data_IF_497879692672
#
_entry.id   IF_497879692672
#
_cell.length_a   1.000
_cell.length_b   1.000
_cell.length_c   1.000
_cell.angle_alpha   90.00
_cell.angle_beta   90.00
_cell.angle_gamma   90.00
#
_symmetry.space_group_name_H-M   'P 1'
#
loop_
_entity.id
_entity.type
_entity.pdbx_description
1 polymer ?
#
# COMPACT_ATOMS: atom_id res chain seq x y z
N UNK A 1 -75.18 -29.94 -53.05
CA UNK A 1 -74.83 -29.18 -53.73
C UNK A 1 -73.64 -28.44 -52.36
N UNK A 2 -72.99 -28.68 -52.12
CA UNK A 2 -71.97 -27.78 -52.41
C UNK A 2 -72.01 -25.75 -51.81
N UNK A 3 -70.95 -25.76 -51.24
CA UNK A 3 -70.18 -24.29 -50.29
C UNK A 3 -68.92 -24.64 -50.18
N UNK A 4 -68.04 -24.51 -50.54
CA UNK A 4 -66.90 -23.69 -51.01
C UNK A 4 -66.26 -23.61 -52.60
N UNK A 5 -65.73 -22.34 -52.49
CA UNK A 5 -64.57 -22.09 -51.90
C UNK A 5 -64.37 -20.44 -52.15
N UNK A 6 -63.59 -19.40 -51.02
CA UNK A 6 -62.64 -18.27 -51.28
C UNK A 6 -61.32 -18.25 -50.99
N UNK A 7 -60.35 -18.62 -51.61
CA UNK A 7 -58.78 -18.51 -51.38
C UNK A 7 -58.81 -17.23 -51.42
N UNK A 8 -57.32 -16.68 -51.56
CA UNK A 8 -55.96 -17.33 -50.64
C UNK A 8 -55.36 -15.68 -49.73
N UNK A 9 -54.00 -15.99 -49.20
CA UNK A 9 -52.98 -15.90 -49.57
C UNK A 9 -51.74 -16.32 -49.01
N UNK A 10 -50.59 -16.72 -48.97
CA UNK A 10 -49.79 -17.77 -47.99
C UNK A 10 -48.27 -16.28 -48.08
N UNK A 11 -47.82 -16.82 -47.67
CA UNK A 11 -46.22 -17.27 -47.33
C UNK A 11 -45.94 -17.64 -45.87
N UNK A 12 -45.06 -19.02 -46.49
CA UNK A 12 -43.84 -19.49 -45.68
C UNK A 12 -42.82 -18.96 -44.92
N UNK A 13 -42.78 -19.33 -43.79
CA UNK A 13 -41.16 -19.28 -43.73
C UNK A 13 -41.72 -20.10 -42.08
N UNK A 14 -41.47 -21.68 -42.29
CA UNK A 14 -40.61 -21.94 -40.77
C UNK A 14 -39.31 -21.36 -40.24
N UNK A 15 -39.76 -21.10 -38.92
CA UNK A 15 -38.72 -20.85 -38.08
C UNK A 15 -38.64 -22.30 -36.90
N UNK A 16 -37.52 -22.95 -37.23
CA UNK A 16 -36.65 -23.45 -36.37
C UNK A 16 -37.55 -23.79 -35.04
N UNK A 17 -37.87 -24.71 -34.43
CA UNK A 17 -38.29 -24.92 -33.06
C UNK A 17 -36.85 -25.89 -32.99
N UNK A 18 -35.78 -25.02 -32.68
CA UNK A 18 -34.32 -25.34 -32.20
C UNK A 18 -33.52 -24.40 -31.50
N UNK A 19 -33.84 -23.60 -30.30
CA UNK A 19 -32.71 -23.53 -29.03
C UNK A 19 -33.54 -23.93 -27.68
N UNK A 20 -32.90 -24.71 -27.35
CA UNK A 20 -33.63 -25.62 -26.26
C UNK A 20 -32.64 -23.88 -25.27
N UNK A 21 -33.30 -23.01 -24.13
CA UNK A 21 -32.88 -22.33 -23.40
C UNK A 21 -32.92 -23.78 -22.18
N UNK A 22 -31.46 -24.16 -22.14
CA UNK A 22 -30.74 -24.54 -21.42
C UNK A 22 -31.02 -23.74 -20.00
N UNK A 23 -31.74 -24.48 -19.08
CA UNK A 23 -32.22 -23.90 -17.79
C UNK A 23 -30.95 -23.44 -16.75
N UNK A 24 -30.55 -22.40 -17.66
CA UNK A 24 -29.66 -21.82 -16.64
C UNK A 24 -29.56 -21.63 -15.32
N UNK A 25 -29.39 -22.08 -14.42
CA UNK A 25 -29.45 -22.13 -12.79
C UNK A 25 -29.49 -20.89 -12.41
N UNK A 26 -29.83 -19.91 -11.89
CA UNK A 26 -29.61 -18.35 -11.29
C UNK A 26 -29.94 -18.46 -9.73
N UNK A 27 -29.21 -17.77 -9.05
CA UNK A 27 -29.37 -16.49 -8.10
C UNK A 27 -30.47 -15.55 -8.03
N UNK A 28 -31.52 -16.18 -7.99
CA UNK A 28 -32.38 -14.57 -7.88
C UNK A 28 -32.01 -13.79 -6.65
N UNK A 29 -31.83 -12.51 -6.38
CA UNK A 29 -31.66 -12.18 -4.86
C UNK A 29 -32.17 -10.50 -4.83
N UNK A 30 -32.77 -9.75 -3.71
CA UNK A 30 -33.22 -8.62 -3.24
C UNK A 30 -31.93 -7.90 -3.11
N UNK A 31 -32.06 -7.26 -4.73
CA UNK A 31 -30.93 -6.08 -4.37
C UNK A 31 -31.23 -4.30 -4.52
N UNK A 32 -30.83 -3.76 -3.96
CA UNK A 32 -30.37 -2.08 -4.29
C UNK A 32 -29.59 -1.98 -5.60
N UNK A 33 -29.77 -1.03 -6.12
CA UNK A 33 -28.83 -0.60 -7.44
C UNK A 33 -28.61 0.62 -7.08
N UNK A 34 -27.17 1.32 -7.77
CA UNK A 34 -26.91 2.64 -7.88
C UNK A 34 -25.85 2.86 -8.84
N UNK A 35 -25.57 3.67 -9.42
CA UNK A 35 -24.33 3.81 -10.30
C UNK A 35 -23.59 4.63 -9.39
N UNK A 36 -22.10 4.80 -9.91
CA UNK A 36 -20.51 5.32 -9.55
C UNK A 36 -20.08 5.38 -10.31
N UNK A 37 -18.88 6.45 -10.20
CA UNK A 37 -18.28 6.61 -10.83
C UNK A 37 -18.29 7.10 -12.62
N UNK A 38 -17.91 6.62 -13.54
CA UNK A 38 -18.32 6.78 -14.72
C UNK A 38 -19.51 5.60 -15.61
N UNK A 39 -20.71 6.01 -14.62
CA UNK A 39 -21.66 5.37 -14.54
C UNK A 39 -21.73 3.60 -14.23
N UNK A 40 -20.89 3.76 -13.74
CA UNK A 40 -20.97 1.81 -12.93
C UNK A 40 -21.85 1.42 -12.16
N UNK A 41 -22.72 0.17 -12.72
CA UNK A 41 -23.39 -0.14 -11.86
C UNK A 41 -23.04 -0.98 -10.60
N UNK A 42 -23.47 -0.57 -9.50
CA UNK A 42 -22.86 -0.85 -8.22
C UNK A 42 -24.65 -1.48 -7.30
N UNK A 43 -24.58 -2.66 -7.14
CA UNK A 43 -25.44 -3.61 -6.36
C UNK A 43 -24.90 -3.70 -4.80
N UNK A 44 -25.74 -3.49 -3.96
CA UNK A 44 -25.75 -3.90 -2.33
C UNK A 44 -26.93 -5.03 -2.17
N UNK A 45 -26.32 -5.86 -1.47
CA UNK A 45 -27.70 -7.47 -1.22
C UNK A 45 -27.06 -8.20 -0.47
N UNK A 46 -27.91 -9.18 0.41
CA UNK A 46 -27.64 -10.30 1.01
C UNK A 46 -27.38 -11.72 0.56
N UNK A 47 -26.45 -12.57 0.40
CA UNK A 47 -26.70 -14.03 0.48
C UNK A 47 -25.84 -15.00 1.48
N UNK A 48 -26.82 -15.98 1.48
CA UNK A 48 -25.71 -17.23 2.13
C UNK A 48 -24.74 -17.56 1.64
N UNK A 49 -23.57 -17.32 3.26
CA UNK A 49 -22.01 -17.58 2.58
C UNK A 49 -21.83 -18.60 1.48
N UNK A 50 -22.58 -20.06 1.58
CA UNK A 50 -23.14 -20.90 0.89
C UNK A 50 -23.16 -20.44 -0.78
N UNK A 51 -23.94 -19.57 -0.99
CA UNK A 51 -24.30 -19.31 -2.34
C UNK A 51 -23.21 -18.06 -2.82
N UNK A 52 -22.05 -17.24 -1.94
CA UNK A 52 -21.31 -16.87 -2.75
C UNK A 52 -20.48 -17.54 -2.89
N UNK A 53 -20.28 -18.90 -2.85
CA UNK A 53 -19.51 -19.71 -3.16
C UNK A 53 -19.23 -20.31 -4.23
N UNK A 54 -20.58 -20.20 -5.26
CA UNK A 54 -21.19 -21.04 -6.06
C UNK A 54 -20.89 -19.89 -7.37
N UNK A 55 -21.01 -18.68 -6.89
CA UNK A 55 -21.20 -17.23 -7.98
C UNK A 55 -19.75 -17.09 -8.60
N UNK A 56 -18.34 -17.32 -6.91
CA UNK A 56 -17.36 -16.08 -7.20
C UNK A 56 -16.47 -17.26 -7.25
N UNK A 57 -15.21 -16.63 -7.89
CA UNK A 57 -13.69 -17.40 -7.55
C UNK A 57 -13.21 -16.12 -6.79
N UNK A 58 -11.89 -16.93 -6.19
CA UNK A 58 -11.02 -16.37 -5.97
C UNK A 58 -10.24 -15.53 -6.51
N UNK A 59 -9.91 -14.81 -7.06
CA UNK A 59 -8.73 -13.94 -8.18
C UNK A 59 -7.43 -14.64 -7.14
N UNK A 60 -6.68 -15.86 -7.51
CA UNK A 60 -5.64 -15.90 -7.54
C UNK A 60 -4.29 -15.46 -8.60
N UNK A 61 -4.08 -14.07 -8.26
CA UNK A 61 -2.70 -13.65 -8.63
C UNK A 61 -1.85 -14.87 -8.48
N UNK A 62 -1.79 -15.61 -10.42
CA UNK A 62 -0.56 -16.53 -10.16
C UNK A 62 0.48 -15.68 -10.64
N UNK A 63 1.17 -15.42 -8.89
CA UNK A 63 2.67 -15.01 -9.14
C UNK A 63 3.30 -16.32 -9.86
N UNK A 64 4.47 -16.24 -10.41
CA UNK A 64 5.38 -17.52 -11.11
C UNK A 64 6.21 -17.97 -9.84
N UNK A 65 5.77 -19.13 -9.76
CA UNK A 65 6.51 -19.99 -8.70
C UNK A 65 7.67 -20.53 -8.95
N UNK A 66 8.33 -20.03 -7.53
CA UNK A 66 9.44 -20.88 -6.75
C UNK A 66 9.59 -20.53 -5.33
N UNK A 67 9.65 -19.37 -5.08
CA UNK A 67 10.16 -19.36 -3.13
C UNK A 67 9.19 -18.33 -2.61
N UNK A 68 7.90 -18.43 -3.32
CA UNK A 68 6.93 -17.50 -2.01
C UNK A 68 5.89 -18.53 -1.18
N UNK A 69 5.96 -19.53 -1.32
CA UNK A 69 4.97 -20.82 -0.48
C UNK A 69 5.13 -20.96 0.97
N UNK A 70 5.88 -20.79 1.64
CA UNK A 70 6.38 -20.91 2.78
C UNK A 70 5.82 -20.11 4.11
N UNK A 71 6.00 -18.92 3.46
CA UNK A 71 5.89 -17.84 4.95
C UNK A 71 4.41 -17.10 5.10
N UNK A 72 4.13 -17.09 3.67
CA UNK A 72 2.39 -16.45 3.51
C UNK A 72 1.39 -17.69 4.16
N UNK A 73 1.82 -18.72 3.76
CA UNK A 73 1.25 -20.07 4.52
C UNK A 73 0.32 -19.90 5.69
N UNK A 74 1.12 -19.68 7.08
CA UNK A 74 1.22 -20.13 7.88
C UNK A 74 0.35 -18.65 8.72
N UNK A 75 0.58 -17.41 8.83
CA UNK A 75 -0.30 -16.11 8.92
C UNK A 75 -1.50 -16.16 8.58
N UNK A 76 -1.50 -16.68 6.77
CA UNK A 76 -3.10 -16.56 6.39
C UNK A 76 -4.07 -17.22 6.78
N UNK A 77 -3.59 -19.01 6.93
CA UNK A 77 -4.34 -19.93 7.75
C UNK A 77 -4.57 -19.44 9.67
N UNK A 78 -3.73 -18.77 10.22
CA UNK A 78 -4.00 -18.46 11.27
C UNK A 78 -5.07 -17.42 11.11
N UNK A 79 -4.92 -16.46 10.83
CA UNK A 79 -5.84 -15.53 10.61
C UNK A 79 -7.38 -15.98 10.08
N UNK A 80 -7.15 -16.89 9.12
CA UNK A 80 -8.44 -17.89 9.09
C UNK A 80 -9.11 -18.79 9.62
N UNK A 81 -8.13 -19.57 10.84
CA UNK A 81 -8.84 -20.10 12.12
C UNK A 81 -9.19 -19.34 12.87
N UNK A 82 -8.98 -18.19 13.15
CA UNK A 82 -9.50 -16.76 13.84
C UNK A 82 -10.94 -16.76 13.17
N UNK A 83 -11.28 -16.21 12.06
CA UNK A 83 -12.73 -15.57 11.41
C UNK A 83 -12.81 -17.35 11.70
N UNK A 84 -12.85 -18.09 11.47
CA UNK A 84 -13.61 -19.74 11.64
C UNK A 84 -13.90 -20.04 13.30
N UNK A 85 -12.99 -20.01 14.19
CA UNK A 85 -13.64 -20.07 15.28
C UNK A 85 -14.49 -18.85 16.05
N UNK A 86 -14.16 -17.81 15.27
CA UNK A 86 -15.29 -16.31 15.54
C UNK A 86 -16.79 -16.84 15.00
N UNK A 87 -16.59 -17.23 14.37
CA UNK A 87 -17.87 -17.26 13.11
C UNK A 87 -18.44 -18.89 13.79
N UNK A 88 -17.92 -19.38 14.29
CA UNK A 88 -18.78 -20.57 14.76
C UNK A 88 -18.70 -20.44 16.66
N UNK A 89 -17.85 -19.61 17.02
CA UNK A 89 -18.22 -19.43 18.64
C UNK A 89 -19.92 -19.39 18.91
N UNK A 90 -20.93 -19.13 18.07
CA UNK A 90 -22.53 -18.47 18.32
C UNK A 90 -22.87 -18.18 17.50
N UNK A 91 -24.47 -16.51 18.00
CA UNK A 91 -24.91 -16.15 17.34
C UNK A 91 -23.99 -14.62 16.87
N UNK A 92 -23.43 -14.94 15.87
CA UNK A 92 -21.98 -13.80 15.21
C UNK A 92 -22.68 -13.10 14.22
N UNK A 93 -22.32 -11.76 14.89
CA UNK A 93 -22.38 -10.56 13.85
C UNK A 93 -21.09 -10.53 12.76
N UNK A 94 -22.06 -11.05 11.47
CA UNK A 94 -21.02 -10.68 10.02
C UNK A 94 -21.26 -9.05 9.49
N UNK A 95 -20.51 -8.20 10.30
CA UNK A 95 -21.27 -6.69 9.46
C UNK A 95 -20.40 -6.42 8.05
N UNK A 96 -18.92 -6.43 7.94
CA UNK A 96 -18.06 -6.55 6.65
C UNK A 96 -18.56 -7.06 5.67
N UNK A 97 -19.04 -6.38 4.55
CA UNK A 97 -19.62 -6.61 3.24
C UNK A 97 -18.21 -7.63 2.44
N UNK A 98 -18.48 -8.41 1.65
CA UNK A 98 -17.34 -9.20 0.37
C UNK A 98 -18.02 -8.21 -0.45
N UNK A 99 -17.04 -7.94 -1.43
CA UNK A 99 -16.90 -6.92 -2.39
C UNK A 99 -16.24 -8.57 -3.85
N UNK A 100 -18.02 -7.66 -4.97
CA UNK A 100 -17.50 -8.93 -5.84
C UNK A 100 -17.44 -7.77 -6.94
N UNK A 101 -16.79 -8.20 -8.00
CA UNK A 101 -17.14 -7.64 -9.48
C UNK A 101 -17.31 -9.03 -9.74
N UNK A 102 -18.66 -8.40 -10.25
CA UNK A 102 -19.62 -9.38 -11.23
C UNK A 102 -19.56 -9.35 -12.88
N UNK A 103 -19.21 -10.13 -13.72
CA UNK A 103 -19.66 -9.96 -15.17
C UNK A 103 -21.07 -9.25 -15.86
N UNK A 104 -21.14 -9.06 -16.70
CA UNK A 104 -21.83 -8.28 -17.77
C UNK A 104 -22.98 -8.62 -18.03
N UNK A 105 -23.12 -10.57 -17.45
CA UNK A 105 -24.35 -11.44 -17.36
C UNK A 105 -25.53 -11.41 -16.50
N UNK A 106 -25.25 -10.24 -15.47
CA UNK A 106 -25.93 -10.21 -14.78
C UNK A 106 -27.33 -9.31 -14.66
N UNK A 107 -28.55 -10.07 -14.48
CA UNK A 107 -29.76 -9.35 -14.53
C UNK A 107 -30.61 -8.66 -13.61
N UNK A 108 -30.57 -7.22 -13.86
CA UNK A 108 -31.71 -6.46 -13.06
C UNK A 108 -32.73 -6.04 -13.36
N UNK A 109 -33.36 -6.44 -12.47
CA UNK A 109 -35.00 -6.06 -12.62
C UNK A 109 -35.46 -4.95 -11.74
N UNK A 110 -35.95 -4.17 -12.20
CA UNK A 110 -36.34 -2.66 -10.77
C UNK A 110 -38.05 -3.39 -10.24
N UNK A 111 -37.79 -3.28 -9.16
CA UNK A 111 -39.26 -3.42 -8.28
C UNK A 111 -40.61 -2.84 -8.54
N UNK A 112 -41.50 -2.95 -9.29
CA UNK A 112 -42.77 -2.25 -9.59
C UNK A 112 -43.39 -1.70 -8.36
N UNK A 113 -43.24 -0.72 -8.12
CA UNK A 113 -44.24 0.33 -6.82
C UNK A 113 -43.67 1.21 -6.68
N UNK A 114 -44.52 2.15 -5.66
CA UNK A 114 -44.82 3.67 -5.09
C UNK A 114 -43.48 4.08 -5.01
N UNK A 115 -42.44 4.94 -5.69
CA UNK A 115 -41.31 5.34 -4.47
C UNK A 115 -41.93 6.06 -3.40
N UNK A 116 -40.79 5.92 -2.00
CA UNK A 116 -41.70 6.71 -1.11
C UNK A 116 -41.07 7.77 -1.27
N UNK A 117 -42.12 8.84 -0.62
CA UNK A 117 -41.71 10.22 -1.33
C UNK A 117 -40.90 11.22 -0.50
N UNK A 118 -40.64 10.60 0.81
CA UNK A 118 -39.41 11.04 1.53
C UNK A 118 -38.15 10.31 1.72
N UNK A 119 -37.92 9.27 -0.11
CA UNK A 119 -36.64 9.08 -0.10
C UNK A 119 -35.81 9.85 -1.27
N UNK A 120 -34.42 9.39 -0.45
CA UNK A 120 -33.16 10.09 -1.48
C UNK A 120 -33.32 9.18 -2.84
N UNK A 121 -33.80 9.68 -4.03
CA UNK A 121 -33.96 9.25 -5.23
C UNK A 121 -32.02 8.85 -5.77
N UNK A 122 -31.21 8.17 -5.29
CA UNK A 122 -29.78 7.82 -5.26
C UNK A 122 -29.80 6.24 -5.48
N UNK A 123 -30.94 5.29 -5.34
CA UNK A 123 -30.83 3.76 -5.24
C UNK A 123 -32.10 3.38 -6.10
N UNK A 124 -31.99 2.41 -6.44
CA UNK A 124 -33.38 1.65 -7.10
C UNK A 124 -33.34 0.42 -6.59
N UNK A 125 -34.46 0.05 -5.90
CA UNK A 125 -35.03 -1.51 -5.82
C UNK A 125 -34.67 -2.19 -6.56
N UNK A 126 -35.36 -3.76 -6.64
CA UNK A 126 -35.02 -4.32 -7.19
C UNK A 126 -34.87 -6.01 -7.07
N UNK A 127 -34.89 -6.74 -8.21
CA UNK A 127 -34.22 -8.38 -8.41
C UNK A 127 -33.04 -8.35 -9.28
N UNK A 128 -31.66 -9.07 -8.24
CA UNK A 128 -30.85 -9.09 -9.45
C UNK A 128 -31.07 -10.67 -9.55
N UNK A 129 -30.46 -10.98 -10.71
CA UNK A 129 -30.33 -12.63 -10.94
C UNK A 129 -28.85 -12.80 -11.72
N UNK A 130 -28.41 -13.42 -11.19
CA UNK A 130 -27.17 -13.92 -11.19
C UNK A 130 -26.71 -15.83 -11.38
N UNK A 131 -26.04 -15.71 -12.74
CA UNK A 131 -26.34 -16.74 -13.79
C UNK A 131 -25.21 -17.97 -12.53
N UNK A 132 -25.25 -19.08 -12.32
CA UNK A 132 -24.63 -20.14 -11.93
C UNK A 132 -24.06 -21.24 -12.88
N UNK A 133 -22.84 -20.87 -12.45
CA UNK A 133 -21.79 -22.00 -13.78
C UNK A 133 -21.69 -23.16 -13.02
N UNK A 134 -21.50 -23.95 -14.30
CA UNK A 134 -20.02 -24.92 -13.34
C UNK A 134 -18.90 -25.07 -12.75
N UNK A 135 -18.30 -25.70 -11.86
CA UNK A 135 -16.81 -25.25 -11.49
C UNK A 135 -16.04 -25.00 -12.35
N UNK A 136 -15.26 -23.65 -12.21
CA UNK A 136 -13.88 -23.43 -12.90
C UNK A 136 -14.80 -21.83 -13.86
N UNK A 137 -15.85 -21.83 -14.30
CA UNK A 137 -16.18 -21.16 -15.31
C UNK A 137 -17.08 -19.71 -14.49
N UNK A 138 -16.83 -19.65 -13.17
CA UNK A 138 -17.69 -18.41 -12.44
C UNK A 138 -17.79 -17.41 -12.82
N UNK A 139 -19.22 -16.33 -12.24
CA UNK A 139 -19.50 -15.26 -12.80
C UNK A 139 -19.23 -13.70 -11.62
N UNK A 140 -18.26 -14.22 -10.93
CA UNK A 140 -18.29 -13.32 -10.06
C UNK A 140 -17.05 -13.42 -9.64
N UNK A 141 -15.89 -12.50 -9.32
CA UNK A 141 -14.65 -12.33 -8.69
C UNK A 141 -14.78 -11.41 -6.98
N UNK A 142 -14.29 -12.38 -6.12
CA UNK A 142 -13.82 -11.68 -5.20
C UNK A 142 -12.46 -10.68 -4.97
N UNK A 143 -13.18 -9.49 -5.34
CA UNK A 143 -12.25 -8.40 -5.04
C UNK A 143 -12.11 -8.50 -3.32
N UNK A 144 -12.86 -7.86 -2.67
CA UNK A 144 -12.09 -7.76 -1.29
C UNK A 144 -13.40 -9.07 -0.03
N UNK A 145 -12.59 -9.54 0.59
CA UNK A 145 -12.98 -10.43 1.53
C UNK A 145 -12.47 -12.08 1.21
N UNK A 146 -11.48 -11.83 0.79
CA UNK A 146 -11.03 -13.17 0.36
C UNK A 146 -10.37 -14.36 1.48
N UNK A 147 -9.93 -13.57 2.49
CA UNK A 147 -9.80 -14.50 3.84
C UNK A 147 -10.81 -14.84 4.42
N UNK A 148 -12.11 -13.96 4.59
CA UNK A 148 -13.24 -14.06 4.79
C UNK A 148 -13.78 -15.16 4.06
N UNK A 149 -14.17 -14.89 2.94
CA UNK A 149 -14.73 -16.00 1.84
C UNK A 149 -14.22 -17.35 1.98
N UNK A 150 -12.85 -17.74 2.28
CA UNK A 150 -12.58 -19.10 2.68
C UNK A 150 -12.71 -19.53 4.20
N UNK A 151 -12.68 -18.61 5.43
CA UNK A 151 -13.60 -18.67 6.40
C UNK A 151 -15.07 -19.21 6.45
N UNK A 152 -15.76 -18.73 5.57
CA UNK A 152 -17.16 -19.36 5.46
C UNK A 152 -17.12 -20.49 4.79
N UNK A 153 -16.09 -20.93 3.48
CA UNK A 153 -16.42 -21.70 3.31
C UNK A 153 -15.73 -23.27 4.27
N UNK A 154 -15.46 -22.90 5.86
CA UNK A 154 -14.66 -23.22 6.23
C UNK A 154 -15.47 -23.78 7.79
N UNK A 155 -16.33 -22.30 7.57
CA UNK A 155 -17.19 -22.66 8.85
C UNK A 155 -18.62 -23.56 8.82
N UNK A 156 -19.05 -23.85 10.49
CA UNK A 156 -20.29 -24.70 10.79
C UNK A 156 -21.41 -24.37 9.84
N UNK A 157 -21.64 -23.13 10.10
CA UNK A 157 -22.56 -22.13 9.59
C UNK A 157 -22.59 -21.73 8.33
N UNK A 158 -23.07 -21.86 7.46
CA UNK A 158 -22.75 -21.82 5.94
C UNK A 158 -24.00 -20.59 5.47
N UNK A 159 -25.40 -20.80 6.26
CA UNK A 159 -26.10 -19.89 5.79
C UNK A 159 -26.23 -18.89 6.34
N UNK A 160 -25.33 -18.16 7.06
CA UNK A 160 -25.46 -16.84 7.50
C UNK A 160 -25.06 -15.90 6.20
N UNK A 161 -26.49 -14.84 6.32
CA UNK A 161 -26.16 -13.62 5.56
C UNK A 161 -25.39 -12.87 5.21
N UNK A 162 -24.51 -13.05 4.72
CA UNK A 162 -23.39 -12.02 4.31
C UNK A 162 -23.85 -10.92 3.26
N UNK A 163 -23.42 -9.68 4.08
CA UNK A 163 -23.69 -8.76 3.26
C UNK A 163 -22.79 -8.72 1.91
N UNK A 164 -22.97 -8.05 0.91
CA UNK A 164 -22.17 -8.23 -0.43
C UNK A 164 -22.21 -6.83 -1.17
N UNK A 165 -21.58 -6.30 -1.53
CA UNK A 165 -20.74 -4.96 -2.33
C UNK A 165 -20.36 -5.17 -3.40
N UNK A 166 -21.46 -5.38 -4.59
CA UNK A 166 -21.01 -5.89 -5.97
C UNK A 166 -20.82 -4.79 -7.14
N UNK A 167 -19.96 -5.35 -8.08
CA UNK A 167 -20.21 -4.04 -9.41
C UNK A 167 -20.00 -4.17 -10.31
N UNK A 168 -20.38 -4.31 -11.62
CA UNK A 168 -19.88 -4.74 -12.41
C UNK A 168 -18.77 -4.27 -13.30
N UNK A 169 -18.20 -5.04 -14.04
CA UNK A 169 -17.40 -4.70 -14.76
C UNK A 169 -16.79 -5.83 -15.91
N UNK A 170 -16.23 -5.15 -16.92
CA UNK A 170 -15.28 -5.95 -18.28
C UNK A 170 -13.78 -5.86 -18.29
N UNK A 171 -13.26 -5.50 -17.38
CA UNK A 171 -12.01 -5.12 -17.23
C UNK A 171 -11.51 -5.57 -16.32
N UNK A 172 -10.17 -6.51 -16.08
CA UNK A 172 -9.89 -7.29 -14.56
C UNK A 172 -8.93 -5.96 -14.44
N UNK A 173 -8.62 -5.05 -14.89
CA UNK A 173 -8.08 -3.86 -14.86
C UNK A 173 -8.61 -3.27 -13.81
N UNK A 174 -9.88 -2.61 -13.91
CA UNK A 174 -10.59 -2.08 -12.80
C UNK A 174 -10.64 -2.16 -11.93
N UNK A 175 -11.04 -3.72 -12.04
CA UNK A 175 -11.24 -4.66 -11.08
C UNK A 175 -10.05 -4.65 -9.68
N UNK A 176 -8.62 -4.16 -10.45
CA UNK A 176 -7.66 -4.37 -9.57
C UNK A 176 -7.65 -3.10 -9.12
N UNK A 177 -7.77 -2.03 -9.82
CA UNK A 177 -8.32 -0.56 -9.01
C UNK A 177 -8.68 -0.51 -7.68
N UNK A 178 -9.68 -0.93 -7.99
CA UNK A 178 -11.08 -0.89 -7.19
C UNK A 178 -10.26 -2.15 -6.04
N UNK A 179 -9.89 -2.84 -6.05
CA UNK A 179 -8.95 -3.83 -5.09
C UNK A 179 -8.60 -2.76 -4.26
N UNK A 180 -7.27 -2.28 -4.92
CA UNK A 180 -6.73 -1.60 -4.00
C UNK A 180 -7.09 -0.25 -3.65
N UNK A 181 -7.85 0.66 -4.12
CA UNK A 181 -8.75 1.31 -3.52
C UNK A 181 -9.65 0.86 -2.26
N UNK A 182 -10.41 -0.07 -2.47
CA UNK A 182 -11.36 -0.22 -1.15
C UNK A 182 -10.92 -1.11 0.16
N UNK A 183 -9.48 -2.04 -0.37
CA UNK A 183 -8.88 -2.53 0.92
C UNK A 183 -7.69 -1.47 1.39
N UNK A 184 -8.12 -0.20 1.13
CA UNK A 184 -7.51 0.69 2.32
C UNK A 184 -7.50 0.43 4.15
N UNK A 185 -7.90 -1.09 4.40
CA UNK A 185 -8.73 -1.10 5.66
C UNK A 185 -8.22 -2.34 6.66
N UNK A 186 -7.19 -2.82 5.73
CA UNK A 186 -6.04 -3.42 7.27
C UNK A 186 -4.85 -2.35 6.66
N UNK A 187 -4.23 -1.21 7.25
CA UNK A 187 -2.59 -0.85 7.11
C UNK A 187 -1.73 -1.87 6.81
N UNK A 188 -1.42 -1.56 5.59
CA UNK A 188 -0.25 -2.26 4.81
C UNK A 188 0.68 -1.74 5.66
N UNK A 189 1.51 -2.28 6.18
CA UNK A 189 2.94 -1.66 7.44
C UNK A 189 3.61 -0.45 6.17
N UNK A 190 2.94 0.07 6.30
CA UNK A 190 3.78 2.02 6.22
C UNK A 190 5.23 1.40 5.54
N UNK A 191 6.41 0.66 6.02
CA UNK A 191 7.49 -0.20 5.52
C UNK A 191 7.25 -0.82 3.98
N UNK A 192 6.29 -1.58 3.81
CA UNK A 192 6.00 -2.24 3.29
C UNK A 192 4.81 -1.53 1.67
N UNK A 193 4.70 -0.59 1.73
CA UNK A 193 4.02 0.34 1.65
C UNK A 193 4.96 1.55 0.70
N UNK A 194 6.06 1.77 1.37
CA UNK A 194 7.25 2.76 0.86
C UNK A 194 8.19 1.86 -0.13
N UNK A 195 8.38 0.52 0.26
CA UNK A 195 9.16 -0.17 -0.48
C UNK A 195 8.15 -0.29 -1.57
N UNK A 196 7.00 -0.62 -1.99
CA UNK A 196 6.10 -0.84 -2.93
C UNK A 196 6.06 0.52 -3.90
N UNK A 197 6.25 2.03 -3.18
CA UNK A 197 6.00 3.11 -3.49
C UNK A 197 6.76 3.38 -4.98
N UNK A 198 7.91 3.21 -5.29
CA UNK A 198 8.73 3.39 -6.19
C UNK A 198 8.28 2.63 -7.48
N UNK A 199 7.82 1.80 -7.75
CA UNK A 199 6.88 0.81 -8.75
C UNK A 199 5.64 1.22 -9.27
N UNK A 200 5.10 2.24 -8.61
CA UNK A 200 4.13 2.71 -8.69
C UNK A 200 3.82 4.25 -10.17
N UNK A 201 3.33 3.87 -10.86
CA UNK A 201 2.76 4.78 -12.19
C UNK A 201 1.87 6.11 -11.94
N UNK A 202 0.90 5.78 -10.79
CA UNK A 202 -0.54 6.18 -11.20
C UNK A 202 -0.75 7.50 -9.80
N UNK A 203 -2.10 7.85 -10.26
CA UNK A 203 -2.76 9.01 -9.30
C UNK A 203 -2.53 8.17 -8.28
N UNK A 204 -1.91 8.95 -6.99
CA UNK A 204 -1.65 8.35 -5.92
C UNK A 204 -2.66 8.85 -5.22
N UNK A 205 -3.03 9.26 -3.68
CA UNK A 205 -3.83 9.78 -2.72
C UNK A 205 -2.19 10.60 -2.14
N UNK A 206 -3.17 12.09 -1.60
CA UNK A 206 -1.56 12.98 -1.37
C UNK A 206 -0.92 12.67 -0.58
N UNK A 207 -1.60 11.91 1.07
CA UNK A 207 -0.49 11.48 1.13
C UNK A 207 0.38 10.47 1.37
N UNK A 208 -0.04 9.65 0.44
CA UNK A 208 1.22 8.32 -0.66
C UNK A 208 1.98 9.15 -1.28
N UNK A 209 1.20 10.00 -2.25
CA UNK A 209 2.33 10.63 -3.05
C UNK A 209 3.43 11.28 -2.28
N UNK A 210 3.18 12.07 -1.15
CA UNK A 210 4.39 12.77 -0.45
C UNK A 210 5.07 11.78 -0.11
N UNK A 211 5.34 10.46 -0.29
CA UNK A 211 6.22 9.41 0.53
C UNK A 211 6.95 8.79 -0.69
N UNK A 212 6.39 8.97 -1.53
CA UNK A 212 6.66 8.49 -3.22
C UNK A 212 8.28 8.82 -3.28
N UNK A 213 8.90 9.71 -3.23
CA UNK A 213 10.11 10.65 -3.70
C UNK A 213 10.77 10.13 -2.54
N UNK A 214 10.36 10.05 -1.02
CA UNK A 214 11.60 9.72 -0.25
C UNK A 214 11.56 8.13 -0.44
N UNK A 215 10.62 7.21 -0.86
CA UNK A 215 10.73 6.10 -0.70
C UNK A 215 11.74 5.73 -1.70
N UNK A 216 11.81 6.20 -3.07
CA UNK A 216 12.67 6.47 -3.96
C UNK A 216 13.78 6.38 -3.80
N UNK A 217 13.94 7.45 -3.59
CA UNK A 217 15.68 8.10 -3.36
C UNK A 217 16.42 6.85 -1.94
N UNK A 218 15.21 6.25 -1.07
CA UNK A 218 15.88 5.23 -0.27
C UNK A 218 16.33 4.00 -1.13
N UNK A 219 15.30 3.73 -2.14
CA UNK A 219 15.47 2.74 -2.72
C UNK A 219 16.89 2.39 -3.74
N UNK A 220 17.17 3.99 -4.31
CA UNK A 220 18.31 4.28 -4.85
C UNK A 220 19.55 3.93 -4.58
N UNK A 221 19.56 4.26 -2.71
CA UNK A 221 20.29 4.39 -1.62
C UNK A 221 20.81 3.39 -1.62
N UNK A 222 19.81 2.09 -1.26
CA UNK A 222 19.89 0.55 -1.40
C UNK A 222 20.66 0.07 -2.46
N UNK A 223 20.61 0.21 -3.62
CA UNK A 223 20.33 -0.58 -4.60
C UNK A 223 21.81 -0.17 -5.46
N UNK A 224 22.32 1.43 -5.66
CA UNK A 224 23.26 1.51 -6.12
C UNK A 224 24.66 1.57 -5.78
N UNK A 225 25.57 1.07 -6.39
CA UNK A 225 26.76 0.76 -5.78
C UNK A 225 27.67 2.24 -4.95
N UNK A 226 27.56 3.12 -5.84
CA UNK A 226 28.61 4.18 -5.54
C UNK A 226 27.57 4.96 -4.25
N UNK A 227 26.59 4.57 -3.33
CA UNK A 227 26.06 4.77 -2.38
C UNK A 227 27.16 4.35 -1.25
N UNK A 228 27.08 4.54 -0.19
CA UNK A 228 27.14 4.49 1.42
C UNK A 228 26.65 3.55 2.15
N UNK A 229 25.21 3.31 1.73
CA UNK A 229 23.97 2.66 2.23
C UNK A 229 23.35 0.94 1.51
N UNK A 230 24.78 1.15 -0.05
CA UNK A 230 24.61 0.00 -0.75
C UNK A 230 24.71 -1.75 0.05
N UNK A 231 23.23 -1.92 -0.03
CA UNK A 231 22.94 -3.12 1.28
C UNK A 231 23.16 -3.00 2.35
N UNK A 232 22.74 -1.80 2.91
CA UNK A 232 23.48 -1.37 4.81
C UNK A 232 21.60 -1.04 4.84
N UNK A 233 20.44 -1.05 4.08
CA UNK A 233 19.16 -0.72 4.18
C UNK A 233 18.38 -2.14 4.82
N UNK A 234 17.76 -1.89 5.88
CA UNK A 234 16.75 -3.34 6.13
C UNK A 234 15.59 -3.25 5.61
N UNK A 235 15.33 -4.23 4.41
CA UNK A 235 13.81 -3.55 4.19
C UNK A 235 13.20 -4.90 4.68
N UNK A 236 11.58 -4.41 4.78
CA UNK A 236 10.54 -5.27 5.36
C UNK A 236 10.27 -6.80 4.35
N UNK A 237 10.98 -7.33 3.19
CA UNK A 237 11.04 -8.39 2.62
C UNK A 237 12.31 -8.63 2.51
N UNK A 238 13.34 -7.81 3.02
CA UNK A 238 14.48 -8.72 3.29
C UNK A 238 14.61 -9.94 4.70
N UNK A 239 14.02 -11.43 3.88
CA UNK A 239 14.38 -12.72 4.94
C UNK A 239 15.70 -13.53 5.53
N UNK A 240 16.47 -12.76 5.00
CA UNK A 240 18.07 -13.29 5.43
C UNK A 240 18.35 -12.55 6.23
N UNK A 241 19.73 -13.28 6.99
CA UNK A 241 20.71 -12.49 8.07
C UNK A 241 21.38 -11.43 6.80
N UNK A 242 20.86 -10.33 6.21
CA UNK A 242 21.28 -9.63 5.87
C UNK A 242 21.98 -8.63 6.63
N UNK A 243 23.18 -8.46 6.19
CA UNK A 243 24.11 -7.41 7.10
C UNK A 243 23.50 -5.84 7.19
N UNK A 244 22.28 -5.65 6.40
CA UNK A 244 21.64 -4.68 6.39
C UNK A 244 21.59 -4.12 8.39
N UNK A 245 21.71 -2.60 8.74
CA UNK A 245 21.77 -2.42 9.91
C UNK A 245 20.74 -1.15 10.29
N UNK A 246 20.39 -0.44 9.05
CA UNK A 246 19.66 0.64 9.22
C UNK A 246 18.55 0.73 8.82
N UNK A 247 17.14 0.87 9.17
CA UNK A 247 15.94 0.61 8.99
C UNK A 247 15.38 1.61 8.07
N UNK A 248 14.99 1.39 7.08
CA UNK A 248 14.39 1.78 6.05
C UNK A 248 13.11 3.13 6.32
N UNK A 249 12.67 2.74 7.50
CA UNK A 249 11.64 4.10 7.81
C UNK A 249 12.72 4.94 8.63
N UNK A 250 13.26 4.96 8.74
CA UNK A 250 14.51 6.16 9.96
C UNK A 250 15.07 6.65 8.59
N UNK A 251 15.93 6.25 7.31
CA UNK A 251 16.09 6.92 6.36
C UNK A 251 14.70 7.84 5.92
N UNK A 252 13.90 7.14 5.09
CA UNK A 252 13.01 7.75 4.66
C UNK A 252 12.49 9.27 5.63
N UNK A 253 11.87 8.62 6.66
CA UNK A 253 11.86 9.91 7.77
C UNK A 253 13.15 11.10 7.42
N UNK A 254 14.13 10.61 7.65
CA UNK A 254 15.28 11.94 7.56
C UNK A 254 14.71 12.46 6.22
N UNK A 255 15.10 11.66 5.12
CA UNK A 255 14.94 11.98 3.51
C UNK A 255 13.30 13.06 3.43
N UNK A 256 12.22 12.64 4.12
CA UNK A 256 11.01 13.31 4.23
C UNK A 256 10.94 15.00 4.90
N UNK A 257 12.12 14.52 5.93
CA UNK A 257 12.13 15.83 6.57
C UNK A 257 12.64 17.28 5.82
N UNK A 258 13.95 16.50 5.29
CA UNK A 258 15.11 17.17 4.35
C UNK A 258 14.26 17.66 3.07
N UNK A 259 12.92 17.24 2.56
CA UNK A 259 12.42 17.62 1.79
C UNK A 259 10.95 18.49 1.69
N UNK A 260 10.68 18.33 3.30
CA UNK A 260 9.59 19.10 3.53
C UNK A 260 10.12 20.50 3.61
N UNK A 261 11.58 21.01 4.40
CA UNK A 261 11.78 22.16 4.55
C UNK A 261 11.83 23.27 3.12
N UNK A 262 11.19 24.65 3.26
CA UNK A 262 11.66 24.67 2.26
C UNK A 262 12.73 25.56 1.39
N UNK A 263 13.40 25.68 2.61
CA UNK A 263 15.36 25.98 2.33
C UNK A 263 16.01 24.65 2.74
N UNK A 264 15.86 23.59 2.14
CA UNK A 264 16.79 22.33 2.46
C UNK A 264 17.60 21.89 1.17
N UNK A 265 18.33 21.39 1.61
CA UNK A 265 19.13 21.04 0.31
C UNK A 265 18.83 20.13 -0.71
N UNK A 266 18.03 19.88 -0.22
CA UNK A 266 17.23 18.82 -1.27
C UNK A 266 15.71 19.57 -1.96
N UNK A 267 15.31 20.80 -1.61
CA UNK A 267 13.81 21.49 -1.75
C UNK A 267 14.79 21.92 -3.13
N UNK A 268 15.91 22.17 -3.07
CA UNK A 268 16.12 23.15 -4.57
C UNK A 268 16.39 22.54 -5.92
N UNK A 269 16.04 21.29 -5.57
CA UNK A 269 15.73 20.21 -6.62
C UNK A 269 14.24 19.83 -7.41
N UNK A 270 13.40 20.49 -6.30
CA UNK A 270 12.13 20.65 -6.60
C UNK A 270 11.30 21.75 -7.40
N UNK A 271 10.82 21.46 -8.73
CA UNK A 271 10.34 22.27 -9.63
C UNK A 271 9.06 23.07 -8.77
N UNK A 272 8.86 24.02 -9.29
CA UNK A 272 7.44 25.24 -8.83
C UNK A 272 6.30 24.01 -9.41
N UNK A 273 6.28 23.21 -10.30
CA UNK A 273 5.31 22.70 -10.95
C UNK A 273 5.08 21.04 -10.10
N UNK A 274 5.83 20.88 -9.39
CA UNK A 274 6.04 19.75 -8.29
C UNK A 274 7.27 18.50 -8.89
N UNK A 275 7.37 18.68 -10.35
CA UNK A 275 8.39 18.19 -10.60
C UNK A 275 9.71 17.94 -10.02
N UNK A 276 10.22 16.75 -9.83
CA UNK A 276 11.69 16.38 -8.56
C UNK A 276 12.14 15.61 -9.59
N UNK A 277 14.04 16.70 -9.47
CA UNK A 277 14.97 15.81 -9.84
C UNK A 277 15.92 14.49 -8.83
N UNK A 278 15.40 13.47 -8.96
CA UNK A 278 15.61 13.19 -8.07
C UNK A 278 16.94 11.79 -8.73
N UNK A 279 17.56 11.75 -9.26
CA UNK A 279 18.81 11.69 -9.66
C UNK A 279 19.87 12.70 -8.87
N UNK A 280 19.64 13.90 -8.90
CA UNK A 280 20.60 14.88 -8.55
C UNK A 280 20.02 15.18 -6.99
N UNK A 281 19.14 14.60 -6.74
CA UNK A 281 18.91 14.50 -4.80
C UNK A 281 19.35 13.45 -4.41
N UNK A 282 19.58 12.29 -5.48
CA UNK A 282 20.36 10.74 -4.90
C UNK A 282 21.98 11.34 -4.83
N UNK A 283 22.58 11.98 -5.75
CA UNK A 283 23.75 12.42 -6.07
C UNK A 283 24.22 13.53 -4.62
N UNK A 284 23.49 14.57 -4.26
CA UNK A 284 23.99 15.24 -2.73
C UNK A 284 23.51 14.08 -1.43
N UNK A 285 22.61 13.25 -1.93
CA UNK A 285 22.40 12.33 -0.19
C UNK A 285 23.64 11.33 -0.53
N UNK A 286 24.17 10.95 -1.32
CA UNK A 286 25.66 10.01 -1.55
C UNK A 286 26.62 10.98 -1.05
N UNK A 287 26.80 11.96 -1.63
CA UNK A 287 28.01 13.19 -1.38
C UNK A 287 27.61 13.36 0.30
N UNK A 288 26.65 13.78 0.94
CA UNK A 288 26.73 14.04 2.09
C UNK A 288 26.82 12.96 3.00
N UNK A 289 26.27 11.34 2.74
CA UNK A 289 26.18 10.30 3.72
C UNK A 289 27.93 9.60 3.37
N UNK A 290 28.24 9.62 2.31
CA UNK A 290 29.71 9.63 2.02
C UNK A 290 30.29 10.12 3.04
N UNK A 291 30.50 11.36 3.10
CA UNK A 291 31.43 12.25 3.96
C UNK A 291 31.13 11.74 5.67
N UNK A 292 29.90 11.48 5.98
CA UNK A 292 29.72 10.79 7.03
C UNK A 292 30.19 9.93 7.14
N UNK A 293 30.15 8.77 6.40
CA UNK A 293 30.95 7.24 6.69
C UNK A 293 32.03 7.49 6.97
N UNK A 294 32.70 8.39 5.88
CA UNK A 294 34.00 8.27 6.20
C UNK A 294 34.64 9.31 7.20
N UNK A 295 33.81 10.17 7.80
CA UNK A 295 34.28 10.88 9.04
C UNK A 295 34.27 9.91 10.21
N UNK A 296 33.36 8.73 10.11
CA UNK A 296 32.83 7.56 11.62
C UNK A 296 33.18 6.55 11.03
N UNK A 297 34.57 5.74 10.32
CA UNK A 297 34.63 4.61 9.65
C UNK A 297 34.15 3.47 11.14
N UNK A 298 34.39 3.72 12.37
CA UNK A 298 34.71 2.67 13.67
C UNK A 298 33.05 3.06 13.84
N UNK A 299 32.17 3.87 13.21
CA UNK A 299 30.92 3.71 13.65
C UNK A 299 29.82 3.35 12.45
N UNK A 300 30.20 3.14 11.48
CA UNK A 300 29.32 3.15 10.74
C UNK A 300 29.48 1.56 10.04
N UNK A 301 28.44 0.85 9.73
CA UNK A 301 27.92 -0.39 8.68
C UNK A 301 27.84 -1.48 9.83
N UNK A 302 28.21 -0.78 11.57
CA UNK A 302 27.91 -1.40 12.74
C UNK A 302 26.00 -1.75 13.66
N UNK A 303 25.64 -3.04 13.79
CA UNK A 303 24.39 -3.12 14.36
C UNK A 303 24.34 -1.70 15.22
N UNK A 304 22.93 -1.44 15.40
CA UNK A 304 22.32 -0.53 16.32
C UNK A 304 22.79 -1.27 18.08
N UNK A 305 23.05 -2.04 18.57
CA UNK A 305 23.41 -2.14 19.73
C UNK A 305 24.98 -2.03 19.68
N UNK A 306 26.04 -1.99 18.62
CA UNK A 306 27.34 -1.93 18.50
C UNK A 306 27.30 -0.19 18.32
N UNK A 307 26.80 0.76 17.43
CA UNK A 307 26.69 1.77 16.94
C UNK A 307 25.38 2.70 17.03
N UNK A 308 25.27 3.99 17.95
CA UNK A 308 23.86 4.29 17.44
C UNK A 308 23.88 5.33 16.35
N UNK A 309 25.22 5.85 15.98
CA UNK A 309 25.19 6.08 14.58
C UNK A 309 24.13 5.59 13.46
N UNK A 310 23.91 4.32 13.51
CA UNK A 310 23.28 3.34 12.54
C UNK A 310 22.34 2.98 12.99
N UNK A 311 21.76 3.38 14.45
CA UNK A 311 20.52 3.26 14.57
C UNK A 311 19.20 4.33 13.97
N UNK A 312 18.19 4.20 14.29
CA UNK A 312 17.17 5.26 13.85
C UNK A 312 17.68 6.74 14.51
N UNK A 313 17.35 7.20 15.57
CA UNK A 313 18.13 8.05 16.15
C UNK A 313 19.28 8.82 15.53
N UNK A 314 20.36 8.10 15.21
CA UNK A 314 21.40 8.61 14.48
C UNK A 314 21.13 8.97 13.29
N UNK A 315 20.65 7.97 12.63
CA UNK A 315 20.33 8.26 10.98
C UNK A 315 19.34 9.39 10.94
N UNK A 316 18.40 9.75 12.05
CA UNK A 316 17.50 11.22 11.86
C UNK A 316 18.12 12.18 12.47
N UNK A 317 19.33 11.80 13.43
CA UNK A 317 19.85 13.15 13.80
C UNK A 317 20.99 13.66 12.87
N UNK A 318 21.74 13.07 11.97
CA UNK A 318 22.77 13.00 10.53
C UNK A 318 21.78 13.63 9.85
N UNK A 319 20.50 13.04 9.96
CA UNK A 319 19.74 13.73 8.64
C UNK A 319 18.92 14.84 8.54
N UNK A 320 18.74 15.68 10.08
CA UNK A 320 18.41 16.81 10.19
C UNK A 320 19.72 17.90 10.51
N UNK A 321 21.04 17.03 10.60
CA UNK A 321 22.20 18.26 10.39
C UNK A 321 22.63 18.14 9.20
N UNK A 322 22.20 17.61 8.07
CA UNK A 322 22.61 17.67 6.59
C UNK A 322 21.83 19.03 6.00
N UNK A 323 21.26 19.52 6.57
CA UNK A 323 20.47 20.54 5.66
C UNK A 323 21.52 21.98 6.12
N UNK A 324 21.86 22.15 7.44
CA UNK A 324 22.71 23.54 7.94
C UNK A 324 24.26 23.08 7.43
N UNK A 325 24.84 21.89 7.24
CA UNK A 325 26.23 21.77 6.57
C UNK A 325 25.73 22.00 5.28
N UNK A 326 24.92 21.75 4.36
CA UNK A 326 25.28 21.86 3.11
C UNK A 326 24.69 22.66 2.28
N UNK A 327 23.78 23.45 3.13
CA UNK A 327 23.74 24.76 2.83
C UNK A 327 24.65 26.07 2.73
N UNK A 328 25.82 25.79 3.76
CA UNK A 328 27.17 26.42 4.37
C UNK A 328 28.02 25.94 3.08
N UNK A 329 27.73 25.13 2.43
CA UNK A 329 28.93 24.57 1.62
C UNK A 329 28.91 25.08 0.33
N UNK A 330 27.45 25.04 0.21
CA UNK A 330 27.06 25.75 -1.38
C UNK A 330 27.92 27.19 -1.77
N UNK A 331 28.31 27.79 -1.10
CA UNK A 331 28.80 29.14 -0.98
C UNK A 331 30.19 29.46 -0.94
N UNK A 332 31.00 27.71 -0.65
CA UNK A 332 32.34 27.74 -1.16
C UNK A 332 32.50 27.15 -1.95
N UNK A 333 33.90 26.97 -2.81
CA UNK A 333 34.27 26.44 -3.66
C UNK A 333 34.44 25.55 -4.09
N UNK A 334 35.06 24.91 -2.93
CA UNK A 334 34.76 22.44 -2.72
C UNK A 334 34.08 22.79 -1.54
N UNK A 335 32.93 22.51 -2.15
CA UNK A 335 31.63 21.74 -1.44
C UNK A 335 31.88 20.48 -0.55
N UNK A 336 33.02 19.73 -1.04
CA UNK A 336 33.16 18.52 -0.38
C UNK A 336 33.80 18.59 0.88
N UNK A 337 35.23 19.35 0.61
CA UNK A 337 36.18 19.31 1.65
C UNK A 337 35.34 20.59 2.48
N UNK A 338 34.45 21.27 2.36
CA UNK A 338 33.78 21.86 3.71
C UNK A 338 32.86 21.15 4.45
N UNK A 339 31.72 19.99 3.79
CA UNK A 339 31.49 19.16 4.77
C UNK A 339 32.20 18.16 5.66
N UNK A 340 33.26 18.10 4.62
CA UNK A 340 34.27 16.55 5.62
C UNK A 340 34.49 17.46 6.48
N UNK A 341 34.84 18.70 6.64
CA UNK A 341 35.62 19.48 7.77
C UNK A 341 34.08 20.09 8.67
N UNK A 342 33.72 19.87 8.27
CA UNK A 342 32.60 20.22 9.07
C UNK A 342 32.32 18.71 9.99
N UNK A 343 32.19 17.98 9.60
CA UNK A 343 31.36 16.89 9.92
C UNK A 343 33.03 16.53 11.20
N UNK A 344 34.54 16.52 10.53
CA UNK A 344 35.57 16.18 11.57
C UNK A 344 35.59 16.99 12.09
N UNK A 345 34.95 18.22 12.43
CA UNK A 345 35.05 19.18 13.68
C UNK A 345 34.06 18.92 14.76
N UNK A 346 32.93 18.22 14.37
CA UNK A 346 31.71 17.23 15.12
C UNK A 346 32.85 16.13 15.50
N UNK A 347 33.47 15.26 15.01
CA UNK A 347 33.94 14.10 15.50
C UNK A 347 34.52 13.91 16.54
N UNK A 348 35.13 14.44 16.97
CA UNK A 348 35.08 14.68 18.66
C UNK A 348 34.54 14.65 19.98
N UNK A 349 33.38 14.74 19.35
CA UNK A 349 32.73 15.16 20.20
C UNK A 349 30.97 14.00 20.07
N UNK A 350 31.31 13.63 19.21
CA UNK A 350 30.61 12.53 19.11
C UNK A 350 30.76 11.43 19.55
N UNK A 351 29.36 10.85 20.25
CA UNK A 351 29.47 9.62 21.18
C UNK A 351 28.87 8.36 20.79
N UNK A 352 29.50 7.72 19.33
CA UNK A 352 28.37 7.08 18.83
C UNK A 352 29.09 5.50 18.87
N UNK A 353 29.83 5.40 19.61
CA UNK A 353 30.16 3.76 19.83
C UNK A 353 30.91 3.25 21.78
N UNK A 354 31.19 4.38 22.21
CA UNK A 354 31.73 4.71 23.31
C UNK A 354 31.51 5.92 23.73
N UNK A 355 31.65 6.36 24.82
CA UNK A 355 31.70 7.71 25.59
C UNK A 355 30.28 8.19 26.61
N UNK A 356 30.59 9.55 26.59
CA UNK A 356 29.13 9.78 27.15
C UNK A 356 28.61 11.45 26.20
N UNK A 357 27.85 11.61 26.29
CA UNK A 357 27.35 13.12 25.37
C UNK A 357 26.67 13.91 26.55
N UNK A 358 28.19 14.60 27.30
CA UNK A 358 28.31 15.37 28.36
C UNK A 358 27.16 16.22 28.21
N UNK A 359 26.70 17.24 27.31
CA UNK A 359 25.88 18.22 27.45
C UNK A 359 24.29 17.44 27.74
N UNK A 360 24.26 16.35 26.97
CA UNK A 360 22.58 15.53 27.11
C UNK A 360 22.73 14.84 28.18
N UNK A 361 23.69 14.88 29.18
CA UNK A 361 24.01 13.87 30.31
C UNK A 361 23.91 11.84 29.53
N UNK A 362 23.68 11.56 28.86
CA UNK A 362 23.16 10.39 27.93
C UNK A 362 25.14 9.81 28.13
N UNK A 363 24.95 8.40 28.42
CA UNK A 363 26.08 7.31 27.83
C UNK A 363 25.38 7.08 26.18
N UNK A 364 26.69 6.94 25.84
CA UNK A 364 26.43 6.37 24.07
C UNK A 364 25.31 5.53 23.52
N UNK A 365 25.15 4.81 24.58
CA UNK A 365 24.13 3.76 24.09
C UNK A 365 22.73 3.78 24.79
N UNK A 366 22.50 5.40 25.89
CA UNK A 366 20.90 5.77 26.24
C UNK A 366 20.50 6.00 25.22
N UNK A 367 21.01 7.02 24.10
CA UNK A 367 20.23 6.85 23.18
C UNK A 367 19.07 6.02 22.52
N UNK A 368 18.10 6.11 22.46
CA UNK A 368 16.65 5.36 21.79
C UNK A 368 16.05 6.18 20.79
N UNK A 369 15.01 5.30 19.90
CA UNK A 369 14.29 5.74 18.92
C UNK A 369 13.08 6.53 19.10
N UNK A 370 13.19 7.24 20.45
CA UNK A 370 11.89 8.05 20.74
C UNK A 370 12.14 9.53 20.29
N UNK A 371 10.85 10.14 19.92
CA UNK A 371 10.93 11.32 19.12
C UNK A 371 11.39 12.29 19.88
N UNK A 372 11.57 12.54 21.49
CA UNK A 372 12.20 12.82 22.38
C UNK A 372 13.69 13.31 22.56
N UNK A 373 14.41 11.63 22.14
CA UNK A 373 15.26 11.56 22.20
C UNK A 373 16.40 11.89 20.78
N UNK A 374 15.55 11.59 19.77
CA UNK A 374 15.93 12.29 18.38
C UNK A 374 15.99 13.74 18.26
N UNK A 375 15.35 14.85 18.73
CA UNK A 375 14.72 16.23 18.82
C UNK A 375 16.42 16.28 19.40
N UNK A 376 16.56 16.00 20.59
CA UNK A 376 17.59 16.31 21.52
C UNK A 376 18.48 16.33 20.93
N UNK A 377 19.06 15.25 20.05
CA UNK A 377 20.48 14.66 19.80
C UNK A 377 20.64 15.47 18.51
N UNK A 378 19.68 16.09 17.25
CA UNK A 378 19.56 16.75 16.19
C UNK A 378 19.77 17.98 17.03
N UNK A 379 19.76 18.70 17.87
CA UNK A 379 19.37 20.16 18.11
C UNK A 379 20.73 20.14 19.03
N UNK A 380 21.21 18.90 19.48
CA UNK A 380 22.76 19.62 20.12
C UNK A 380 23.63 19.24 19.50
N UNK A 381 23.53 18.55 18.42
CA UNK A 381 24.53 18.49 17.32
C UNK A 381 24.39 19.99 16.08
N UNK A 382 23.40 20.35 16.03
CA UNK A 382 23.44 21.69 15.67
C UNK A 382 24.11 22.68 15.83
N UNK A 383 23.66 22.79 16.99
CA UNK A 383 24.08 23.81 17.70
C UNK A 383 25.72 23.54 17.96
N UNK A 384 26.01 22.83 18.12
CA UNK A 384 27.28 22.40 18.23
C UNK A 384 28.26 22.24 17.05
N UNK A 385 27.59 22.23 15.73
CA UNK A 385 28.50 22.50 14.28
C UNK A 385 28.02 24.40 14.48
N UNK A 386 27.04 25.04 14.74
CA UNK A 386 27.06 26.09 14.66
C UNK A 386 27.91 27.42 15.39
N UNK A 387 27.98 26.23 16.33
CA UNK A 387 29.49 27.26 17.75
C UNK A 387 30.81 26.68 17.00
N UNK A 388 30.97 25.58 16.64
CA UNK A 388 32.09 24.88 16.05
C UNK A 388 32.63 25.81 14.57
N UNK A 389 31.95 26.47 13.77
CA UNK A 389 31.94 27.03 12.77
C UNK A 389 32.33 28.26 13.17
N UNK A 390 31.54 28.91 13.66
CA UNK A 390 31.69 30.33 14.24
C UNK A 390 33.05 30.45 14.77
N UNK A 391 33.81 29.38 15.55
CA UNK A 391 35.22 29.70 16.21
C UNK A 391 36.36 29.23 15.49
N UNK A 392 36.21 28.79 14.08
CA UNK A 392 37.08 28.81 12.66
C UNK A 392 36.65 29.37 12.04
N UNK A 393 36.76 30.46 12.38
CA UNK A 393 36.27 32.33 11.22
C UNK A 393 37.08 33.10 11.86
#
# INVERSE_FOLDING_TARGET
MRAAPIFPIGRSCTWRKDAAMSDSQHIAVRAVKTQQGYGTDVYAFFLPGSDVMKIAEISRIKRDEAELQGFQRQEIRSHVNSIVEFLDSGPVLFPNAIILALSDEVAFTAARGSKPSEAVEIVTSGTLRIPVRSEGKKVAWIVDGQQRSLALSRAKNKDIPVPIIAFVSQNIEVQRQQFILVNKVKALDTRLINELLPEVSTLLPRDLAANKLPSELCNLLNTHKDSPFFQLIKRRSDQKASSAVVSDSALIAAIKANLKAPTSALSQYTGPDGTSDADEMFHVLVKYWSAVRDTFPEAWGKSPEKSRLMHMAGIRAMGSLMDPIMLRAESVSDAEEDIRRSLERLRPYCCWTDGKWDELGWKWNDVQGTSQHIDRLSQYLIQLDRKLSKASR
#
